data_IF_810038261047
#
_entry.id   IF_810038261047
#
_cell.length_a   1.000
_cell.length_b   1.000
_cell.length_c   1.000
_cell.angle_alpha   90.00
_cell.angle_beta   90.00
_cell.angle_gamma   90.00
#
_symmetry.space_group_name_H-M   'P 1'
#
loop_
_entity.id
_entity.type
_entity.pdbx_description
1 polymer ?
#
# COMPACT_ATOMS: atom_id res chain seq x y z
N UNK A 1 7.58 -10.38 36.17
CA UNK A 1 8.05 -8.61 34.87
C UNK A 1 7.07 -8.79 34.09
N UNK A 2 6.40 -7.79 34.36
CA UNK A 2 5.29 -7.42 33.21
C UNK A 2 5.96 -6.66 31.86
N UNK A 3 4.64 -7.60 31.04
CA UNK A 3 5.67 -6.98 29.49
C UNK A 3 4.65 -5.78 29.43
N UNK A 4 5.11 -4.48 29.41
CA UNK A 4 4.09 -3.47 28.90
C UNK A 4 4.12 -3.82 26.87
N UNK A 5 3.48 -4.14 26.44
CA UNK A 5 3.21 -3.68 25.31
C UNK A 5 2.87 -2.10 24.55
N UNK A 6 4.36 -2.02 23.85
CA UNK A 6 4.13 -0.79 23.40
C UNK A 6 3.20 0.07 22.88
N UNK A 7 2.45 1.32 23.04
CA UNK A 7 1.78 2.02 22.48
C UNK A 7 1.42 1.69 20.61
N UNK A 8 2.59 1.44 19.80
CA UNK A 8 3.07 0.74 18.49
C UNK A 8 2.44 -0.42 18.39
N UNK A 9 2.38 -1.15 18.98
CA UNK A 9 2.26 -2.84 18.93
C UNK A 9 0.50 -3.07 18.99
N UNK A 10 -0.22 -1.94 18.99
CA UNK A 10 -1.81 -2.27 19.66
C UNK A 10 -2.34 -2.04 17.79
N UNK A 11 -1.74 -1.07 17.58
CA UNK A 11 -2.31 -0.38 15.57
C UNK A 11 -2.23 -1.64 14.91
N UNK A 12 -1.41 -2.27 15.00
CA UNK A 12 -1.62 -3.81 13.98
C UNK A 12 -2.52 -4.66 14.69
N UNK A 13 -2.91 -4.65 15.38
CA UNK A 13 -3.61 -5.95 15.97
C UNK A 13 -5.41 -5.96 15.69
N UNK A 14 -5.64 -4.84 15.44
CA UNK A 14 -7.47 -4.28 15.00
C UNK A 14 -7.91 -4.41 13.67
N UNK A 15 -6.87 -4.81 12.78
CA UNK A 15 -7.24 -5.00 11.30
C UNK A 15 -7.59 -6.21 10.69
N UNK A 16 -7.39 -7.57 11.85
CA UNK A 16 -7.20 -8.95 11.51
C UNK A 16 -8.35 -9.44 12.43
N UNK A 17 -9.67 -8.91 11.79
CA UNK A 17 -10.84 -9.87 12.80
C UNK A 17 -12.19 -9.35 12.52
N UNK A 18 -12.84 -10.37 11.81
CA UNK A 18 -14.11 -10.36 11.38
C UNK A 18 -14.76 -9.75 9.92
N UNK A 19 -14.98 -10.70 9.06
CA UNK A 19 -15.51 -9.98 7.73
C UNK A 19 -16.10 -9.08 7.77
N UNK A 20 -16.10 -8.60 6.84
CA UNK A 20 -17.20 -7.47 6.38
C UNK A 20 -16.64 -6.92 4.81
N UNK A 21 -17.64 -6.82 4.18
CA UNK A 21 -17.47 -6.17 2.56
C UNK A 21 -16.00 -5.61 2.44
N UNK A 22 -16.23 -5.52 1.03
CA UNK A 22 -14.23 -4.42 0.74
C UNK A 22 -15.11 -3.56 0.49
N UNK A 23 -14.80 -2.50 1.98
CA UNK A 23 -14.44 -1.15 2.24
C UNK A 23 -13.51 -0.84 1.10
N UNK A 24 -13.56 -0.71 -0.54
CA UNK A 24 -12.53 0.29 -1.21
C UNK A 24 -11.86 1.44 0.07
N UNK A 25 -12.68 2.65 0.48
CA UNK A 25 -11.83 3.32 1.65
C UNK A 25 -10.51 2.77 2.34
N UNK A 26 -11.42 1.70 3.09
CA UNK A 26 -10.20 1.08 4.09
C UNK A 26 -9.13 0.69 3.28
N UNK A 27 -9.07 0.00 2.50
CA UNK A 27 -7.94 -0.68 1.42
C UNK A 27 -7.20 0.79 1.19
N UNK A 28 -7.55 2.21 1.02
CA UNK A 28 -6.74 2.87 0.51
C UNK A 28 -6.35 3.63 1.72
N UNK A 29 -6.87 3.46 2.90
CA UNK A 29 -5.89 3.96 4.02
C UNK A 29 -4.73 3.47 4.39
N UNK A 30 -5.43 1.65 4.43
CA UNK A 30 -3.97 0.99 4.42
C UNK A 30 -3.35 0.49 3.71
N UNK A 31 -3.29 0.84 2.16
CA UNK A 31 -2.17 1.29 1.19
C UNK A 31 -1.20 2.38 1.70
N UNK A 32 -1.91 3.58 1.71
CA UNK A 32 -1.15 4.53 2.26
C UNK A 32 -0.66 4.76 3.47
N UNK A 33 -1.29 3.72 4.66
CA UNK A 33 0.23 4.01 6.04
C UNK A 33 0.89 2.88 5.35
N UNK A 34 0.54 1.77 4.61
CA UNK A 34 1.75 0.95 4.57
C UNK A 34 3.00 1.17 3.60
N UNK A 35 2.42 2.55 2.43
CA UNK A 35 3.51 2.63 1.61
C UNK A 35 4.13 3.58 2.81
N UNK A 36 3.83 4.41 3.71
CA UNK A 36 4.14 5.66 4.26
C UNK A 36 5.64 4.93 4.92
N UNK A 37 4.64 3.78 5.90
CA UNK A 37 5.78 2.97 6.91
C UNK A 37 6.84 2.56 6.33
N UNK A 38 6.81 1.77 5.08
CA UNK A 38 7.40 0.52 4.15
C UNK A 38 8.13 1.74 3.31
N UNK A 39 7.61 2.69 2.22
CA UNK A 39 8.03 3.29 1.40
C UNK A 39 8.76 4.57 1.19
N UNK A 40 7.71 5.51 2.20
CA UNK A 40 7.55 6.87 2.72
C UNK A 40 9.33 7.25 2.65
N UNK A 41 9.78 6.52 3.63
CA UNK A 41 11.27 7.52 4.22
C UNK A 41 12.20 7.51 2.68
N UNK A 42 12.08 6.68 1.46
CA UNK A 42 13.24 6.73 0.91
C UNK A 42 12.27 7.23 -0.60
N UNK A 43 11.14 7.10 -0.60
CA UNK A 43 10.12 7.34 -1.76
C UNK A 43 9.14 8.70 -2.14
N UNK A 44 8.29 9.49 -2.60
CA UNK A 44 7.61 10.27 -2.20
C UNK A 44 6.29 9.59 -2.95
N UNK A 45 4.80 9.61 -2.53
CA UNK A 45 3.69 9.35 -3.06
C UNK A 45 3.30 9.50 -4.37
N UNK A 46 3.56 10.95 -4.27
CA UNK A 46 3.47 12.03 -5.61
C UNK A 46 4.32 11.23 -6.98
N UNK A 47 5.40 11.57 -6.36
CA UNK A 47 6.52 10.86 -7.57
C UNK A 47 6.44 9.47 -7.81
N UNK A 48 5.76 8.47 -6.95
CA UNK A 48 5.23 6.86 -7.47
C UNK A 48 4.14 7.09 -8.05
N UNK A 49 3.49 7.55 -7.76
CA UNK A 49 2.14 7.89 -8.52
C UNK A 49 1.87 8.46 -9.88
N UNK A 50 2.67 8.81 -10.42
CA UNK A 50 3.22 9.35 -11.85
C UNK A 50 3.70 8.25 -12.73
N UNK A 51 3.84 7.03 -12.20
CA UNK A 51 3.84 5.87 -12.60
C UNK A 51 2.80 5.39 -13.38
N UNK A 52 1.72 5.55 -13.06
CA UNK A 52 0.31 4.94 -13.49
C UNK A 52 -0.26 5.65 -13.76
N UNK A 53 0.14 7.67 -14.05
CA UNK A 53 -0.38 8.33 -14.89
C UNK A 53 -0.58 8.52 -16.51
N UNK A 54 -1.70 8.44 -17.02
CA UNK A 54 -1.50 8.68 -18.54
C UNK A 54 -1.25 7.06 -18.83
N UNK A 55 -1.19 6.04 -17.90
CA UNK A 55 -1.07 4.39 -18.55
C UNK A 55 -2.33 4.23 -19.32
N UNK A 56 -1.95 3.37 -20.58
CA UNK A 56 -3.01 2.69 -21.39
C UNK A 56 -3.01 1.20 -20.98
N UNK A 57 -1.89 0.92 -20.89
CA UNK A 57 -2.35 -0.96 -20.43
C UNK A 57 -1.78 -0.96 -18.82
N UNK A 58 -2.84 -0.48 -17.77
CA UNK A 58 -2.57 -0.82 -16.43
C UNK A 58 -2.32 -1.63 -15.95
N UNK A 59 -2.73 -2.81 -16.69
CA UNK A 59 -2.33 -3.98 -15.77
C UNK A 59 -1.49 -4.67 -15.62
N UNK A 60 -0.65 -4.68 -17.18
CA UNK A 60 0.44 -4.82 -17.11
C UNK A 60 1.65 -3.97 -16.65
N UNK A 61 1.39 -2.81 -16.18
CA UNK A 61 2.31 -1.62 -15.68
C UNK A 61 2.15 -2.01 -13.94
N UNK A 62 1.14 -2.53 -13.57
CA UNK A 62 1.01 -3.06 -11.61
C UNK A 62 1.74 -4.41 -11.94
N UNK A 63 1.51 -5.23 -12.86
CA UNK A 63 2.35 -6.61 -12.77
C UNK A 63 3.82 -6.71 -12.90
N UNK A 64 4.28 -5.41 -13.82
CA UNK A 64 5.95 -5.16 -14.06
C UNK A 64 6.27 -4.17 -12.47
N UNK A 65 5.27 -3.81 -11.82
CA UNK A 65 5.73 -2.37 -10.57
C UNK A 65 5.67 -3.84 -9.37
N UNK A 66 4.70 -4.70 -9.37
CA UNK A 66 4.46 -5.80 -8.52
C UNK A 66 6.01 -6.75 -8.11
N UNK A 67 6.43 -7.10 -9.60
CA UNK A 67 7.98 -7.39 -9.82
C UNK A 67 8.94 -6.92 -9.07
N UNK A 68 9.06 -5.56 -9.14
CA UNK A 68 9.85 -4.51 -8.88
C UNK A 68 10.06 -4.72 -7.13
N UNK A 69 9.06 -4.08 -6.62
CA UNK A 69 8.63 -4.02 -5.23
C UNK A 69 8.76 -5.66 -4.81
N UNK A 70 9.14 -6.88 -5.32
CA UNK A 70 9.04 -8.14 -5.04
C UNK A 70 10.71 -8.31 -4.48
N UNK A 71 11.25 -8.23 -5.68
CA UNK A 71 12.49 -8.59 -5.71
C UNK A 71 13.32 -7.66 -4.68
N UNK A 72 12.84 -6.17 -4.31
CA UNK A 72 14.08 -5.42 -4.16
C UNK A 72 13.40 -4.88 -2.85
N UNK A 73 11.84 -5.09 -2.19
CA UNK A 73 11.71 -4.43 -1.42
C UNK A 73 10.69 -5.17 -0.21
N UNK A 74 9.43 -5.42 -0.95
CA UNK A 74 8.17 -6.07 -0.11
C UNK A 74 7.95 -7.65 -0.17
N UNK A 75 8.34 -8.44 0.19
CA UNK A 75 7.80 -10.35 -0.17
C UNK A 75 6.18 -10.38 0.16
N UNK A 76 5.68 -9.73 1.12
CA UNK A 76 4.04 -9.73 1.70
C UNK A 76 3.21 -9.33 -0.33
N UNK A 77 2.43 -10.44 -0.40
CA UNK A 77 2.03 -10.44 -1.99
C UNK A 77 0.60 -9.13 -1.57
N UNK A 78 0.07 -9.36 -0.20
CA UNK A 78 -1.27 -8.33 0.25
C UNK A 78 -0.87 -7.07 -0.17
N UNK A 79 -0.22 -6.84 0.71
CA UNK A 79 1.20 -5.38 0.95
C UNK A 79 1.05 -4.69 -0.46
N UNK A 80 1.97 -5.46 -1.23
CA UNK A 80 1.81 -4.82 -2.24
C UNK A 80 0.94 -4.74 -3.32
N UNK A 81 0.24 -5.31 -3.33
CA UNK A 81 -1.32 -5.33 -3.74
C UNK A 81 -1.72 -4.02 -3.11
N UNK A 82 -1.81 -3.65 -1.85
CA UNK A 82 -2.87 -2.54 -1.50
C UNK A 82 -1.35 -1.40 -1.53
N UNK A 83 -0.74 -1.39 -1.42
CA UNK A 83 0.44 -0.14 -2.19
C UNK A 83 -0.11 0.58 -3.08
N UNK A 84 0.41 -0.76 -4.46
CA UNK A 84 0.26 -0.28 -5.93
C UNK A 84 -1.81 0.02 -6.15
N UNK A 85 -2.44 -0.57 -5.19
CA UNK A 85 -3.92 0.04 -5.40
C UNK A 85 -4.37 1.28 -5.66
N UNK A 86 -3.36 1.64 -3.77
CA UNK A 86 -3.38 3.36 -3.67
C UNK A 86 -2.50 3.95 -4.12
N UNK A 87 -1.69 3.78 -5.37
CA UNK A 87 -0.81 4.74 -5.90
C UNK A 87 -1.59 4.96 -7.78
N UNK A 88 -2.11 3.66 -7.48
CA UNK A 88 -3.19 4.27 -8.34
C UNK A 88 -4.19 4.74 -8.42
N UNK A 89 -4.85 4.64 -7.26
CA UNK A 89 -5.96 5.91 -7.22
C UNK A 89 -5.49 7.68 -7.19
N UNK A 90 -3.99 7.50 -6.42
CA UNK A 90 -3.60 8.70 -6.35
C UNK A 90 -3.41 9.46 -7.26
N UNK A 91 -2.88 8.68 -8.33
CA UNK A 91 -2.52 8.39 -10.01
C UNK A 91 -4.30 9.12 -10.88
N UNK A 92 -4.85 8.91 -10.52
CA UNK A 92 -6.45 8.68 -11.13
C UNK A 92 -6.62 10.15 -10.29
N UNK A 93 -6.86 10.92 -8.98
CA UNK A 93 -7.19 12.09 -8.57
C UNK A 93 -6.66 12.66 -8.49
N UNK A 94 -5.20 12.92 -9.36
CA UNK A 94 -4.48 13.95 -9.66
C UNK A 94 -4.41 14.27 -11.13
N UNK A 95 -5.85 14.20 -11.71
CA UNK A 95 -5.82 14.69 -13.11
C UNK A 95 -7.71 15.50 -13.31
#
# INVERSE_FOLDING_TARGET
>A
MTFQPSLITIVCAMLIGGGSQPSFAADEDTGKILFDVKCGRFHSTGRMATKFQGVEDLESTRKAFDAKLFRHFLKGAEERRLIIDYLVRLARKSR
#
